data_IF_657461139441
#
_entry.id   IF_657461139441
#
_cell.length_a   1.000
_cell.length_b   1.000
_cell.length_c   1.000
_cell.angle_alpha   90.00
_cell.angle_beta   90.00
_cell.angle_gamma   90.00
#
_symmetry.space_group_name_H-M   'P 1'
#
loop_
_entity.id
_entity.type
_entity.pdbx_description
1 polymer ?
#
# COMPACT_ATOMS: atom_id res chain seq x y z
N UNK A 1 6.26 -7.41 13.58
CA UNK A 1 5.71 -6.28 12.63
C UNK A 1 4.68 -6.77 11.43
N UNK A 2 3.57 -6.61 11.73
CA UNK A 2 2.96 -7.40 10.35
C UNK A 2 3.22 -6.45 8.77
N UNK A 3 2.96 -6.37 7.81
CA UNK A 3 2.99 -5.81 6.71
C UNK A 3 1.59 -4.68 6.76
N UNK A 4 0.56 -5.19 7.38
CA UNK A 4 -0.55 -3.92 7.32
C UNK A 4 -0.23 -2.95 8.39
N UNK A 5 0.26 -3.32 9.69
CA UNK A 5 0.67 -2.11 10.81
C UNK A 5 1.90 -1.13 10.22
N UNK A 6 3.20 -1.80 9.26
CA UNK A 6 4.03 -1.11 8.31
C UNK A 6 3.29 -0.53 7.33
N UNK A 7 2.35 -0.41 6.86
CA UNK A 7 1.27 0.64 5.69
C UNK A 7 0.52 1.68 7.07
N UNK A 8 0.42 1.24 7.74
CA UNK A 8 -0.71 2.62 8.65
C UNK A 8 0.66 3.17 9.13
N UNK A 9 1.56 2.55 9.56
CA UNK A 9 2.60 3.54 9.86
C UNK A 9 3.38 4.60 8.46
N UNK A 10 3.29 3.70 7.29
CA UNK A 10 3.59 4.79 6.01
C UNK A 10 2.61 5.89 5.62
N UNK A 11 1.38 6.01 6.04
CA UNK A 11 0.68 6.94 6.34
C UNK A 11 1.16 8.12 6.94
N UNK A 12 1.20 8.05 7.79
CA UNK A 12 2.29 8.51 8.66
C UNK A 12 3.48 9.14 8.45
N UNK A 13 4.68 8.37 8.05
CA UNK A 13 5.69 8.64 7.84
C UNK A 13 5.89 7.75 6.23
N UNK A 14 5.47 8.40 5.09
CA UNK A 14 5.42 8.03 3.34
C UNK A 14 6.76 7.88 3.18
N UNK A 15 8.24 8.33 3.71
CA UNK A 15 9.50 7.76 3.76
C UNK A 15 9.57 6.64 4.21
N UNK A 16 8.96 5.66 4.85
CA UNK A 16 8.91 4.17 4.81
C UNK A 16 8.29 3.26 3.75
N UNK A 17 7.58 3.67 2.85
CA UNK A 17 7.19 3.17 1.59
C UNK A 17 7.65 3.42 0.39
N UNK A 18 8.48 4.39 0.74
CA UNK A 18 9.41 5.24 -0.33
C UNK A 18 10.82 4.05 -0.50
N UNK A 19 11.00 4.00 0.64
CA UNK A 19 12.53 3.34 1.42
C UNK A 19 12.60 1.65 0.85
N UNK A 20 10.70 1.39 1.24
CA UNK A 20 10.75 -0.29 0.78
C UNK A 20 10.57 -0.33 -0.49
N UNK A 21 10.13 0.35 -1.55
CA UNK A 21 9.96 0.44 -2.83
C UNK A 21 11.58 0.29 -3.57
N UNK A 22 12.30 1.23 -2.96
CA UNK A 22 13.54 0.84 -3.70
C UNK A 22 14.03 -0.41 -3.61
N UNK A 23 13.76 -0.85 -2.16
CA UNK A 23 14.78 -2.13 -1.90
C UNK A 23 14.50 -3.64 -2.82
N UNK A 24 12.62 -3.30 -3.27
CA UNK A 24 12.04 -3.67 -4.29
C UNK A 24 12.13 -3.56 -5.91
N UNK A 25 13.07 -2.29 -6.00
CA UNK A 25 13.67 -1.79 -7.40
C UNK A 25 12.78 -0.99 -7.94
N UNK A 26 11.84 -0.48 -6.96
CA UNK A 26 10.84 0.66 -7.79
C UNK A 26 11.12 1.94 -7.06
N UNK A 27 10.83 3.20 -7.84
CA UNK A 27 10.90 4.38 -6.98
C UNK A 27 9.60 5.05 -7.35
N UNK A 28 9.34 5.38 -6.19
CA UNK A 28 7.67 5.84 -5.88
C UNK A 28 7.82 7.31 -5.31
N UNK A 29 6.73 8.25 -5.89
CA UNK A 29 7.16 9.60 -5.19
C UNK A 29 5.76 9.71 -4.45
N UNK A 30 5.86 10.12 -2.98
CA UNK A 30 4.28 10.45 -2.18
C UNK A 30 5.00 11.68 -1.94
N UNK A 31 3.79 12.44 -2.02
CA UNK A 31 3.67 13.94 -1.72
C UNK A 31 3.76 14.29 -0.19
N UNK A 32 4.66 15.15 0.25
CA UNK A 32 4.85 15.50 1.82
C UNK A 32 4.11 15.70 2.46
N UNK A 33 3.21 17.29 1.62
CA UNK A 33 2.73 18.27 1.89
C UNK A 33 1.19 17.76 1.74
N UNK A 34 1.15 16.63 1.01
CA UNK A 34 -0.32 15.95 0.93
C UNK A 34 -1.24 15.77 2.45
N UNK A 35 -2.59 16.31 2.88
CA UNK A 35 -3.27 15.53 3.89
C UNK A 35 -3.07 13.70 4.62
N UNK A 36 -4.25 14.13 6.16
CA UNK A 36 -3.73 12.74 5.93
C UNK A 36 -4.61 11.30 5.05
N UNK A 37 -5.23 11.89 4.66
CA UNK A 37 -6.54 10.91 3.53
C UNK A 37 -5.84 11.14 2.25
N UNK A 38 -5.36 12.21 1.75
CA UNK A 38 -4.35 11.88 0.33
C UNK A 38 -3.56 10.96 0.97
N UNK A 39 -2.35 11.13 2.08
CA UNK A 39 -1.33 10.17 1.92
C UNK A 39 -1.82 8.73 2.25
N UNK A 40 -3.53 8.63 2.59
CA UNK A 40 -4.01 6.94 3.15
C UNK A 40 -3.96 6.67 1.78
N UNK A 41 -4.40 6.94 0.67
CA UNK A 41 -4.76 6.92 -0.70
C UNK A 41 -3.46 6.69 -1.60
N UNK A 42 -2.48 7.36 -1.48
CA UNK A 42 -1.22 7.61 -2.09
C UNK A 42 -0.63 5.63 -1.89
N UNK A 43 -0.86 5.75 -0.53
CA UNK A 43 -0.35 4.42 0.45
C UNK A 43 -0.87 3.45 -0.13
N UNK A 44 -2.55 3.53 -0.21
CA UNK A 44 -3.01 2.22 -0.94
C UNK A 44 -2.81 1.74 -1.92
N UNK A 45 -2.69 3.01 -3.17
CA UNK A 45 -2.28 2.59 -4.66
C UNK A 45 -0.94 2.27 -4.58
N UNK A 46 0.35 2.74 -3.69
CA UNK A 46 1.55 2.01 -3.79
C UNK A 46 1.64 0.58 -3.52
N UNK A 47 1.01 0.58 -2.06
CA UNK A 47 1.32 -0.24 -1.64
C UNK A 47 0.65 -1.85 -2.64
N UNK A 48 -0.40 -1.56 -3.08
CA UNK A 48 -0.34 -2.52 -4.41
C UNK A 48 0.51 -2.99 -5.75
N UNK A 49 0.73 -1.48 -6.11
CA UNK A 49 1.64 -1.74 -7.10
C UNK A 49 3.45 -2.39 -6.57
N UNK A 50 3.70 -1.88 -5.67
CA UNK A 50 4.86 -2.82 -5.04
C UNK A 50 4.65 -4.36 -4.84
N UNK A 51 3.47 -4.58 -4.14
CA UNK A 51 2.93 -6.25 -3.95
C UNK A 51 2.82 -7.04 -5.10
N UNK A 52 2.36 -6.47 -6.43
CA UNK A 52 2.47 -7.06 -7.65
C UNK A 52 3.40 -7.04 -8.09
N UNK A 53 4.42 -5.82 -8.04
CA UNK A 53 6.07 -5.97 -8.88
C UNK A 53 6.57 -6.95 -8.33
N UNK A 54 6.69 -7.25 -6.67
CA UNK A 54 7.30 -8.36 -6.26
C UNK A 54 6.87 -9.89 -6.27
N UNK A 55 5.60 -9.83 -6.48
CA UNK A 55 5.08 -11.03 -6.80
C UNK A 55 5.47 -11.48 -8.39
N UNK A 56 5.63 -10.42 -9.24
CA UNK A 56 6.14 -10.64 -10.32
C UNK A 56 7.44 -11.11 -10.21
N UNK A 57 8.68 -10.69 -9.65
CA UNK A 57 9.76 -11.38 -9.65
C UNK A 57 10.13 -12.12 -8.48
N UNK A 58 9.31 -12.59 -7.89
CA UNK A 58 9.49 -13.86 -7.05
C UNK A 58 8.78 -15.22 -7.78
N UNK A 59 9.32 -15.71 -8.44
CA UNK A 59 8.84 -17.42 -9.25
C UNK A 59 8.48 -18.25 -8.68
N UNK A 60 7.74 -18.02 -7.16
CA UNK A 60 7.79 -19.19 -6.32
C UNK A 60 6.33 -18.74 -5.09
N UNK A 61 5.36 -19.31 -4.72
CA UNK A 61 3.99 -19.17 -4.31
C UNK A 61 4.78 -19.33 -3.01
N UNK A 62 5.62 -18.42 -2.11
CA UNK A 62 6.22 -18.02 -1.15
C UNK A 62 4.60 -17.70 0.20
N UNK A 63 4.66 -18.15 1.52
CA UNK A 63 3.78 -18.04 2.09
C UNK A 63 3.86 -16.53 2.40
N UNK A 64 4.58 -16.05 2.79
CA UNK A 64 4.90 -15.02 3.38
C UNK A 64 4.20 -13.89 2.01
N UNK A 65 4.51 -14.11 0.93
CA UNK A 65 3.30 -13.24 -0.23
C UNK A 65 2.02 -13.15 -0.05
N UNK A 66 1.76 -14.31 0.51
CA UNK A 66 0.10 -14.86 0.69
C UNK A 66 -0.30 -13.61 1.55
N UNK A 67 0.56 -13.84 2.94
CA UNK A 67 0.10 -13.21 4.28
C UNK A 67 0.18 -11.63 3.89
N UNK A 68 0.89 -11.36 2.96
CA UNK A 68 1.28 -9.39 2.49
C UNK A 68 -0.02 -9.07 1.69
N UNK A 69 -0.58 -10.38 0.73
CA UNK A 69 -1.54 -10.05 0.08
C UNK A 69 -3.00 -9.90 0.55
N UNK A 70 -2.97 -10.89 1.94
CA UNK A 70 -4.19 -10.16 3.03
C UNK A 70 -3.95 -8.81 2.99
N UNK A 71 -3.02 -8.75 4.01
CA UNK A 71 -2.70 -7.56 4.68
C UNK A 71 -3.02 -6.19 4.00
N UNK A 72 -2.40 -6.34 2.39
CA UNK A 72 -2.71 -5.03 1.61
C UNK A 72 -4.11 -5.08 1.34
N UNK A 73 -4.78 -6.12 1.06
CA UNK A 73 -6.59 -6.08 0.81
C UNK A 73 -7.31 -5.65 1.53
N UNK A 74 -6.70 -6.11 3.21
CA UNK A 74 -7.24 -5.27 4.02
C UNK A 74 -7.25 -3.86 4.04
N UNK A 75 -5.65 -3.52 4.17
CA UNK A 75 -5.59 -2.06 4.35
C UNK A 75 -6.21 -1.55 3.13
N UNK A 76 -6.49 -1.98 1.80
CA UNK A 76 -7.31 -1.29 0.89
C UNK A 76 -8.51 -1.06 1.06
N UNK A 77 -8.86 -2.28 1.33
CA UNK A 77 -11.00 -1.82 2.49
C UNK A 77 -11.04 -1.09 3.13
N UNK A 78 -10.00 -0.88 3.82
CA UNK A 78 -10.02 -0.22 5.31
C UNK A 78 -10.05 1.43 4.94
N UNK A 79 -8.82 1.41 3.86
CA UNK A 79 -8.69 3.07 3.14
C UNK A 79 -9.94 3.46 2.41
N UNK A 80 -10.56 2.87 1.80
CA UNK A 80 -11.24 2.59 1.14
C UNK A 80 -12.14 3.16 2.10
N UNK A 81 -13.22 2.62 2.56
CA UNK A 81 -14.31 2.83 4.13
C UNK A 81 -13.68 4.33 4.70
N UNK A 82 -12.71 4.43 4.98
CA UNK A 82 -12.72 5.91 5.56
C UNK A 82 -13.02 7.28 5.02
N UNK A 83 -12.16 6.73 3.81
CA UNK A 83 -12.28 7.93 2.54
C UNK A 83 -13.66 8.09 2.24
N UNK A 84 -14.54 7.22 2.14
CA UNK A 84 -15.93 6.85 2.00
C UNK A 84 -17.02 7.69 2.80
N UNK A 85 -16.02 7.94 3.96
CA UNK A 85 -16.79 7.85 5.52
C UNK A 85 -16.34 9.54 5.36
N UNK A 86 -15.64 10.03 4.80
CA UNK A 86 -15.40 11.34 4.86
C UNK A 86 -15.49 12.17 3.67
N UNK A 87 -16.11 11.96 2.88
CA UNK A 87 -16.65 12.14 1.62
C UNK A 87 -15.22 12.40 0.30
N UNK A 88 -14.35 11.88 0.81
CA UNK A 88 -12.84 12.00 -0.03
C UNK A 88 -13.08 11.10 -1.48
N UNK A 89 -12.13 11.03 -2.20
CA UNK A 89 -12.51 10.31 -3.25
C UNK A 89 -11.15 9.16 -3.47
N UNK A 90 -12.08 7.90 -3.32
CA UNK A 90 -11.38 6.39 -3.04
C UNK A 90 -11.46 6.02 -4.89
N UNK A 91 -11.40 6.46 -5.90
CA UNK A 91 -10.88 6.11 -7.12
C UNK A 91 -9.63 5.68 -7.29
N UNK A 92 -9.36 4.83 -8.06
CA UNK A 92 -7.85 3.80 -8.64
C UNK A 92 -7.60 2.55 -6.89
N UNK A 93 -8.02 3.12 -6.07
CA UNK A 93 -8.45 1.70 -5.25
C UNK A 93 -8.63 0.96 -5.27
N UNK A 94 -7.90 -0.51 -5.73
CA UNK A 94 -8.11 -1.56 -6.28
C UNK A 94 -7.72 -2.48 -5.67
N UNK A 95 -8.11 -3.60 -4.88
CA UNK A 95 -7.39 -5.09 -4.59
C UNK A 95 -6.38 -5.86 -5.41
N UNK A 96 -5.64 -5.98 -4.81
CA UNK A 96 -4.30 -6.58 -5.14
C UNK A 96 -4.54 -7.81 -5.80
N UNK A 97 -3.95 -8.14 -7.12
CA UNK A 97 -3.76 -9.52 -7.81
C UNK A 97 -2.72 -10.21 -7.64
N UNK A 98 -2.77 -10.98 -6.65
CA UNK A 98 -2.51 -12.07 -5.61
C UNK A 98 -3.67 -13.11 -5.77
#
# INVERSE_FOLDING_TARGET
>A
MSFYDFLWQAVKRPELLAEYAERVGMRIEIYGDADFYDRLKQIAIWAVEILEREAAHIDASIPQLRERCRDVARFVAEARMDLEAVGRDASGLRQPRC
#
